data_IF_367717538519
#
_entry.id   IF_367717538519
#
_cell.length_a   1.000
_cell.length_b   1.000
_cell.length_c   1.000
_cell.angle_alpha   90.00
_cell.angle_beta   90.00
_cell.angle_gamma   90.00
#
_symmetry.space_group_name_H-M   'P 1'
#
loop_
_entity.id
_entity.type
_entity.pdbx_description
1 polymer ?
#
# COMPACT_ATOMS: atom_id res chain seq x y z
N UNK A 1 -4.85 -6.95 -0.55
CA UNK A 1 -5.12 -6.13 -1.41
C UNK A 1 -5.40 -6.90 -2.85
N UNK A 2 -4.21 -7.44 -3.55
CA UNK A 2 -4.36 -8.59 -4.88
C UNK A 2 -5.69 -9.82 -4.69
N UNK A 3 -5.32 -10.70 -3.90
CA UNK A 3 -6.27 -11.62 -3.07
C UNK A 3 -7.43 -11.29 -3.06
N UNK A 4 -7.47 -9.84 -2.19
CA UNK A 4 -9.04 -9.61 -1.85
C UNK A 4 -9.50 -8.67 -3.02
N UNK A 5 -9.08 -8.53 -4.11
CA UNK A 5 -9.43 -7.93 -5.53
C UNK A 5 -9.89 -9.58 -6.32
N UNK A 6 -9.08 -10.25 -6.68
CA UNK A 6 -9.92 -11.53 -6.72
C UNK A 6 -11.00 -12.13 -5.76
N UNK A 7 -10.68 -12.10 -4.67
CA UNK A 7 -11.78 -12.84 -3.70
C UNK A 7 -13.11 -11.93 -3.91
N UNK A 8 -13.20 -10.45 -4.19
CA UNK A 8 -14.02 -9.64 -4.50
C UNK A 8 -14.82 -9.70 -5.78
N UNK A 9 -14.71 -10.55 -6.79
CA UNK A 9 -14.88 -11.26 -7.59
C UNK A 9 -15.57 -10.50 -8.77
N UNK A 10 -15.20 -8.86 -8.64
CA UNK A 10 -15.94 -7.85 -9.25
C UNK A 10 -15.60 -7.73 -10.98
N UNK A 11 -14.38 -8.15 -11.19
CA UNK A 11 -13.84 -7.81 -12.58
C UNK A 11 -13.49 -9.05 -13.11
N UNK A 12 -14.30 -9.80 -14.23
CA UNK A 12 -14.16 -10.91 -15.06
C UNK A 12 -12.76 -11.20 -15.39
N UNK A 13 -11.94 -9.69 -16.36
CA UNK A 13 -10.83 -10.15 -16.59
C UNK A 13 -10.32 -10.04 -15.75
N UNK A 14 -9.74 -9.36 -14.93
CA UNK A 14 -8.71 -9.73 -13.80
C UNK A 14 -8.87 -10.98 -13.58
N UNK A 15 -9.89 -11.58 -13.33
CA UNK A 15 -9.73 -13.32 -12.81
C UNK A 15 -9.37 -14.03 -13.58
N UNK A 16 -9.90 -13.92 -14.91
CA UNK A 16 -9.03 -15.14 -16.02
C UNK A 16 -7.98 -14.42 -16.12
N UNK A 17 -7.28 -13.55 -16.37
CA UNK A 17 -5.98 -13.39 -16.65
C UNK A 17 -4.58 -13.84 -15.52
N UNK A 18 -5.61 -13.66 -14.43
CA UNK A 18 -4.75 -13.76 -12.92
C UNK A 18 -5.09 -15.52 -13.49
N UNK A 19 -5.94 -16.49 -13.22
CA UNK A 19 -6.13 -17.59 -13.40
C UNK A 19 -5.32 -18.24 -14.59
N UNK A 20 -4.95 -17.81 -15.71
CA UNK A 20 -3.95 -18.33 -16.71
C UNK A 20 -2.75 -17.74 -16.33
N UNK A 21 -2.35 -16.55 -15.18
CA UNK A 21 -1.00 -16.68 -14.70
C UNK A 21 -0.57 -15.51 -15.85
N UNK A 22 -1.47 -14.73 -16.33
CA UNK A 22 -1.12 -13.64 -17.57
C UNK A 22 -0.30 -12.24 -16.68
N UNK A 23 -1.01 -12.47 -15.48
CA UNK A 23 -0.68 -10.82 -14.71
C UNK A 23 -0.35 -11.83 -13.18
N UNK A 24 0.38 -10.93 -12.66
CA UNK A 24 1.39 -11.67 -11.72
C UNK A 24 1.89 -10.67 -10.93
N UNK A 25 1.74 -10.66 -9.72
CA UNK A 25 2.64 -9.96 -8.36
C UNK A 25 3.92 -10.16 -8.32
N UNK A 26 4.80 -8.86 -8.54
CA UNK A 26 6.24 -8.79 -8.91
C UNK A 26 6.45 -8.27 -7.22
N UNK A 27 7.21 -9.90 -6.59
CA UNK A 27 8.20 -10.32 -5.38
C UNK A 27 9.43 -9.52 -5.16
N UNK A 28 10.00 -9.71 -6.39
CA UNK A 28 11.27 -9.31 -6.49
C UNK A 28 11.52 -7.99 -7.59
N UNK A 29 12.21 -7.02 -6.89
CA UNK A 29 13.06 -5.65 -7.16
C UNK A 29 13.35 -5.70 -8.88
N UNK A 30 12.47 -6.45 -9.61
CA UNK A 30 13.12 -7.30 -11.11
C UNK A 30 11.90 -6.78 -11.88
N UNK A 31 12.28 -5.36 -12.49
CA UNK A 31 11.30 -5.32 -13.61
C UNK A 31 12.37 -5.81 -14.58
N UNK A 32 12.17 -6.17 -15.72
CA UNK A 32 13.32 -6.84 -16.57
C UNK A 32 13.73 -5.45 -17.41
N UNK A 33 14.90 -5.04 -17.23
CA UNK A 33 15.51 -4.26 -18.24
C UNK A 33 15.20 -2.51 -17.58
N UNK A 34 14.75 -2.78 -16.60
CA UNK A 34 14.53 -1.03 -15.88
C UNK A 34 14.80 -1.13 -14.06
N UNK A 35 16.11 0.04 -14.18
CA UNK A 35 16.36 0.20 -12.82
C UNK A 35 15.43 0.38 -11.74
N UNK A 36 14.64 -0.20 -10.81
CA UNK A 36 13.73 0.45 -10.02
C UNK A 36 14.50 0.74 -8.54
N UNK A 37 13.61 0.84 -7.83
CA UNK A 37 14.10 1.30 -6.44
C UNK A 37 13.48 0.20 -5.14
N UNK A 38 12.35 -0.04 -5.72
CA UNK A 38 11.24 -0.74 -4.60
C UNK A 38 10.44 -1.38 -5.45
N UNK A 39 10.27 -2.82 -6.13
CA UNK A 39 8.95 -3.43 -6.94
C UNK A 39 8.04 -4.65 -5.73
N UNK A 40 8.75 -4.09 -4.77
CA UNK A 40 6.81 -5.07 -3.79
C UNK A 40 5.82 -4.74 -3.34
N UNK A 41 4.88 -5.60 -4.15
CA UNK A 41 3.83 -4.66 -4.47
C UNK A 41 3.33 -3.93 -5.81
N UNK A 42 4.19 -4.56 -7.02
CA UNK A 42 3.33 -4.17 -8.16
C UNK A 42 3.00 -5.01 -8.70
N UNK A 43 1.73 -5.28 -9.66
CA UNK A 43 1.03 -5.96 -10.30
C UNK A 43 0.99 -5.70 -11.84
N UNK A 44 0.99 -6.80 -12.99
CA UNK A 44 1.35 -6.59 -14.26
C UNK A 44 1.23 -7.48 -15.11
N UNK A 45 1.82 -7.52 -16.21
CA UNK A 45 2.28 -8.65 -17.22
C UNK A 45 3.16 -9.46 -16.55
N UNK A 46 3.28 -10.92 -16.44
CA UNK A 46 4.35 -11.62 -16.43
C UNK A 46 5.18 -11.59 -18.03
N UNK A 47 6.42 -11.38 -17.73
CA UNK A 47 7.68 -11.64 -18.66
C UNK A 47 7.45 -12.67 -19.54
N UNK A 48 7.38 -13.30 -20.49
CA UNK A 48 6.99 -14.32 -21.50
C UNK A 48 8.09 -15.61 -21.19
N UNK A 49 9.38 -14.95 -20.77
CA UNK A 49 10.46 -16.31 -20.49
C UNK A 49 10.58 -16.31 -19.27
N UNK A 50 9.63 -15.47 -17.81
CA UNK A 50 9.78 -15.49 -16.13
C UNK A 50 8.90 -16.76 -16.10
N UNK A 51 9.11 -17.55 -15.02
CA UNK A 51 8.31 -18.59 -14.65
C UNK A 51 6.96 -17.89 -13.75
N UNK A 52 5.82 -17.89 -13.54
CA UNK A 52 4.87 -17.41 -12.38
C UNK A 52 5.07 -18.61 -11.71
N UNK A 53 5.01 -18.02 -10.52
CA UNK A 53 5.26 -19.15 -9.16
C UNK A 53 3.55 -19.21 -8.22
N UNK A 54 3.12 -20.15 -8.08
CA UNK A 54 1.99 -20.51 -7.09
C UNK A 54 2.42 -20.76 -5.92
N UNK A 55 1.82 -20.25 -5.28
CA UNK A 55 2.62 -20.11 -3.21
C UNK A 55 0.75 -20.95 -3.15
N UNK A 56 0.99 -21.89 -2.12
CA UNK A 56 -0.05 -22.52 -1.55
C UNK A 56 -1.07 -21.14 -0.55
N UNK A 57 -2.16 -21.10 -0.63
CA UNK A 57 -2.78 -20.25 0.08
C UNK A 57 -3.07 -18.80 -1.07
N UNK A 58 -2.33 -18.91 -1.95
CA UNK A 58 -2.59 -17.18 -2.90
C UNK A 58 -3.21 -17.78 -4.10
N UNK A 59 -4.08 -16.71 -4.08
CA UNK A 59 -4.50 -17.21 -5.67
C UNK A 59 -3.99 -15.80 -6.94
N UNK A 60 -3.39 -15.48 -6.46
CA UNK A 60 -2.42 -14.69 -7.58
C UNK A 60 -1.17 -15.15 -7.55
N UNK A 61 -0.45 -15.63 -8.60
CA UNK A 61 0.93 -16.25 -9.08
C UNK A 61 1.72 -15.01 -8.98
N UNK A 62 3.35 -15.04 -8.34
CA UNK A 62 4.32 -14.30 -8.27
C UNK A 62 5.62 -14.22 -9.58
N UNK A 63 6.45 -13.14 -10.00
CA UNK A 63 7.12 -13.21 -11.20
C UNK A 63 7.69 -11.93 -11.38
N UNK A 64 8.56 -12.39 -12.37
CA UNK A 64 8.76 -10.88 -13.18
C UNK A 64 7.86 -10.12 -13.75
N UNK A 65 7.30 -8.73 -13.78
CA UNK A 65 6.71 -8.11 -14.83
C UNK A 65 7.13 -7.46 -16.05
N UNK A 66 6.58 -7.36 -17.05
CA UNK A 66 7.07 -6.71 -17.91
C UNK A 66 6.84 -5.08 -18.29
N UNK A 67 5.27 -4.66 -17.86
CA UNK A 67 5.15 -4.07 -17.42
C UNK A 67 3.77 -3.33 -16.04
N UNK A 68 4.14 -2.23 -15.39
CA UNK A 68 2.88 -2.40 -14.14
C UNK A 68 1.17 -2.00 -14.67
N UNK A 69 0.62 -2.58 -14.43
CA UNK A 69 -1.03 -2.40 -14.40
C UNK A 69 -1.47 -1.94 -13.68
N UNK A 70 -1.68 -2.20 -12.10
CA UNK A 70 -1.68 -2.00 -10.93
C UNK A 70 -0.05 -1.22 -10.08
N UNK A 71 0.05 -0.21 -9.70
CA UNK A 71 1.52 -0.20 -8.73
C UNK A 71 0.60 0.61 -7.12
N UNK A 72 0.75 -0.56 -6.15
CA UNK A 72 0.39 -0.18 -4.71
C UNK A 72 1.73 0.26 -3.72
N UNK A 73 1.96 0.98 -3.19
CA UNK A 73 2.72 1.87 -2.48
C UNK A 73 2.08 1.87 -0.84
N UNK A 74 2.44 1.47 0.27
CA UNK A 74 2.26 1.17 1.44
C UNK A 74 3.08 1.84 2.57
N UNK A 75 2.77 3.22 2.78
CA UNK A 75 3.15 3.49 4.73
C UNK A 75 2.47 3.30 5.68
N UNK A 76 3.00 2.67 7.08
CA UNK A 76 2.80 2.70 8.09
C UNK A 76 3.23 3.30 9.08
N UNK A 77 2.63 4.44 9.29
CA UNK A 77 3.22 5.88 9.82
C UNK A 77 2.59 5.85 12.03
N UNK A 78 3.69 4.90 12.50
CA UNK A 78 4.19 5.42 14.02
C UNK A 78 4.59 6.59 14.00
N UNK A 79 5.25 6.26 15.39
CA UNK A 79 5.18 7.86 16.07
C UNK A 79 6.47 8.58 15.13
N UNK A 80 7.94 8.09 14.76
CA UNK A 80 8.89 8.32 13.85
C UNK A 80 8.39 8.59 12.64
N UNK A 81 7.46 8.75 11.79
CA UNK A 81 7.38 8.22 10.56
C UNK A 81 6.23 9.99 10.60
N UNK A 82 5.12 10.08 11.84
CA UNK A 82 4.44 10.99 11.97
C UNK A 82 5.36 12.28 12.26
N UNK A 83 6.58 11.96 12.68
CA UNK A 83 7.10 13.26 12.86
C UNK A 83 8.33 13.61 11.39
N UNK A 84 8.61 13.02 10.95
CA UNK A 84 9.11 12.73 9.38
C UNK A 84 8.35 13.03 8.10
N UNK A 85 6.72 13.19 8.19
CA UNK A 85 6.07 13.61 7.49
C UNK A 85 5.84 13.89 5.90
N UNK A 86 6.76 15.17 5.76
CA UNK A 86 7.36 15.28 4.61
C UNK A 86 7.99 14.34 4.12
N UNK A 87 8.77 13.79 4.64
CA UNK A 87 9.78 12.70 3.81
C UNK A 87 8.79 11.22 3.81
N UNK A 88 7.97 11.02 4.21
CA UNK A 88 7.00 10.17 4.09
C UNK A 88 6.26 10.51 2.98
N UNK A 89 5.35 11.86 2.60
CA UNK A 89 4.83 12.17 1.66
C UNK A 89 5.64 12.51 0.59
N UNK A 90 7.29 12.77 0.65
CA UNK A 90 8.05 12.92 -1.08
C UNK A 90 8.00 11.29 -0.99
N UNK A 91 8.53 10.32 -0.62
CA UNK A 91 8.63 8.72 -0.72
C UNK A 91 7.52 8.41 -1.69
N UNK A 92 5.83 8.65 -1.38
CA UNK A 92 4.97 8.04 -1.40
C UNK A 92 4.62 8.66 -3.01
N UNK A 93 5.01 10.00 -3.25
CA UNK A 93 4.91 10.44 -4.18
C UNK A 93 5.43 9.98 -5.31
N UNK A 94 7.41 9.98 -4.97
CA UNK A 94 8.33 9.82 -6.15
C UNK A 94 8.12 7.96 -6.41
N UNK A 95 7.30 7.43 -5.63
CA UNK A 95 6.99 5.96 -5.53
C UNK A 95 5.35 5.58 -7.03
N UNK A 96 4.52 7.10 -6.97
CA UNK A 96 3.09 6.81 -7.58
C UNK A 96 4.04 7.34 -9.17
N UNK A 97 5.24 8.50 -9.39
CA UNK A 97 5.90 8.87 -10.21
C UNK A 97 6.51 7.90 -11.09
N UNK A 98 7.61 6.34 -10.10
CA UNK A 98 7.84 5.45 -10.37
C UNK A 98 7.28 4.43 -11.09
N UNK A 99 6.46 4.07 -11.02
CA UNK A 99 5.13 4.02 -11.14
C UNK A 99 5.11 4.07 -13.01
N UNK A 100 4.65 5.19 -12.86
CA UNK A 100 3.99 5.64 -14.30
C UNK A 100 5.57 6.02 -15.38
N UNK A 101 6.69 5.64 -14.72
CA UNK A 101 7.82 5.69 -15.25
C UNK A 101 7.91 4.36 -16.15
N UNK A 102 7.20 3.18 -15.68
CA UNK A 102 7.83 1.90 -15.76
C UNK A 102 6.84 1.73 -17.39
N UNK A 103 6.16 2.86 -18.02
CA UNK A 103 5.47 2.29 -19.10
C UNK A 103 4.18 2.18 -18.58
N UNK A 104 3.36 1.65 -19.79
CA UNK A 104 1.70 1.56 -19.40
C UNK A 104 1.09 2.37 -19.54
N UNK A 105 -0.32 2.78 -18.53
CA UNK A 105 -0.97 3.57 -17.94
C UNK A 105 -1.29 2.76 -16.25
N UNK A 106 -0.53 2.47 -15.64
CA UNK A 106 -0.62 1.98 -14.15
C UNK A 106 -1.75 2.84 -13.11
N UNK A 107 -2.70 2.00 -12.71
CA UNK A 107 -3.27 2.38 -11.78
C UNK A 107 -2.86 2.70 -10.01
N UNK A 108 -2.41 3.66 -9.72
CA UNK A 108 -1.67 3.90 -8.97
C UNK A 108 -3.00 4.21 -7.57
N UNK A 109 -2.63 3.12 -6.36
CA UNK A 109 -2.82 3.28 -5.20
C UNK A 109 -2.42 3.27 -4.15
N UNK A 110 -2.73 4.27 -2.94
CA UNK A 110 -1.89 4.50 -1.97
C UNK A 110 -2.32 3.97 -0.44
N UNK A 111 -1.80 3.06 -0.03
CA UNK A 111 -2.28 2.44 1.28
C UNK A 111 -1.56 3.45 2.49
N UNK A 112 -1.78 4.17 3.58
CA UNK A 112 -1.14 4.49 4.86
C UNK A 112 -2.13 4.09 5.26
N UNK A 113 -1.29 3.69 6.72
CA UNK A 113 -1.60 3.21 8.20
C UNK A 113 -0.94 4.64 9.25
N UNK A 114 -1.84 5.06 9.54
CA UNK A 114 -1.70 5.76 10.74
C UNK A 114 -2.04 5.79 12.37
N UNK A 115 -0.55 5.68 12.65
CA UNK A 115 -1.62 5.25 14.09
C UNK A 115 -1.82 6.08 15.01
N UNK A 116 -2.72 5.90 16.03
CA UNK A 116 -3.58 6.69 16.96
C UNK A 116 -3.94 5.97 17.94
N UNK A 117 -2.49 5.13 18.42
CA UNK A 117 -2.02 4.89 20.06
C UNK A 117 -1.68 5.87 21.09
N UNK A 118 -2.09 6.12 22.33
CA UNK A 118 -2.72 7.08 23.26
C UNK A 118 -1.18 7.16 24.10
N UNK A 119 -0.04 5.95 23.26
CA UNK A 119 1.38 5.98 24.00
C UNK A 119 1.70 5.48 23.07
N UNK A 120 3.40 5.45 23.23
CA UNK A 120 4.08 4.81 22.48
C UNK A 120 5.43 5.07 23.07
N UNK A 121 6.50 3.71 22.80
CA UNK A 121 8.09 3.87 23.10
C UNK A 121 8.49 3.77 22.20
N UNK A 122 9.66 4.92 21.78
CA UNK A 122 10.50 5.14 21.13
C UNK A 122 12.03 4.64 21.55
N UNK A 123 12.59 4.15 20.65
CA UNK A 123 13.76 3.95 20.47
C UNK A 123 15.11 4.50 19.58
N UNK A 124 16.01 5.00 20.62
CA UNK A 124 17.16 5.29 20.02
C UNK A 124 18.80 4.57 20.52
N UNK A 125 19.08 3.95 20.00
CA UNK A 125 20.11 3.06 20.40
C UNK A 125 19.59 2.21 21.44
N UNK A 126 20.06 2.02 22.54
CA UNK A 126 19.78 1.10 24.23
C UNK A 126 19.01 2.16 24.52
N UNK A 127 18.71 3.79 24.14
CA UNK A 127 17.58 4.33 25.14
C UNK A 127 15.91 4.33 24.71
N UNK A 128 15.35 4.06 25.70
CA UNK A 128 14.24 4.43 25.55
C UNK A 128 12.91 5.08 25.94
N UNK A 129 12.37 5.46 25.59
CA UNK A 129 11.81 6.69 25.96
C UNK A 129 10.21 6.21 25.99
N UNK A 130 9.23 6.56 26.97
CA UNK A 130 7.69 6.56 26.58
C UNK A 130 7.41 8.13 26.08
N UNK A 131 6.45 8.57 25.29
CA UNK A 131 5.45 9.46 25.19
C UNK A 131 4.91 9.60 26.21
N UNK A 132 5.19 11.30 26.32
CA UNK A 132 4.61 11.60 27.96
C UNK A 132 2.92 12.70 27.50
N UNK A 133 2.78 12.86 26.30
CA UNK A 133 1.68 13.57 26.00
C UNK A 133 1.60 14.99 25.80
N UNK A 134 2.66 15.77 26.28
CA UNK A 134 3.32 17.20 26.31
C UNK A 134 4.34 17.51 25.06
N UNK A 135 5.42 17.11 25.60
CA UNK A 135 7.04 17.10 24.99
C UNK A 135 7.09 16.43 24.22
N UNK A 136 6.83 14.84 24.63
CA UNK A 136 7.05 14.14 23.30
C UNK A 136 5.69 13.20 23.42
N UNK A 137 4.76 13.93 22.47
CA UNK A 137 2.90 14.08 21.67
C UNK A 137 3.04 12.14 21.63
N UNK A 138 2.02 11.91 22.28
CA UNK A 138 1.29 11.05 21.79
C UNK A 138 1.17 10.50 19.87
N UNK A 139 1.43 9.46 19.55
CA UNK A 139 0.77 9.33 18.15
C UNK A 139 -0.53 9.93 17.77
N UNK A 140 -1.51 9.86 18.49
CA UNK A 140 -2.93 10.14 18.61
C UNK A 140 -3.16 11.68 18.04
N UNK A 141 -1.84 12.78 19.30
CA UNK A 141 -2.36 14.14 18.84
C UNK A 141 -1.52 14.61 18.12
N UNK A 142 -1.13 14.09 16.76
CA UNK A 142 -0.31 14.29 15.74
C UNK A 142 -1.30 13.79 14.57
N UNK A 143 -1.97 12.61 14.69
CA UNK A 143 -2.34 11.88 13.44
C UNK A 143 -3.10 12.58 12.65
N UNK A 144 -4.04 13.44 12.98
CA UNK A 144 -4.49 14.23 12.53
C UNK A 144 -4.06 15.41 11.49
N UNK A 145 -3.25 15.80 12.08
CA UNK A 145 -2.20 16.49 11.03
C UNK A 145 -1.58 15.87 10.52
N UNK A 146 -1.02 15.04 10.53
CA UNK A 146 -0.30 13.88 9.13
C UNK A 146 -1.10 13.58 8.42
N UNK A 147 -2.48 13.11 8.85
CA UNK A 147 -3.91 12.16 7.75
C UNK A 147 -3.78 14.15 6.64
N UNK A 148 -3.90 14.87 7.31
CA UNK A 148 -4.34 15.63 6.50
C UNK A 148 -3.65 16.23 5.58
N UNK A 149 -1.94 16.44 5.69
CA UNK A 149 -0.66 16.49 4.76
C UNK A 149 -0.71 15.58 4.14
N UNK A 150 -1.16 13.96 4.67
CA UNK A 150 -0.94 13.15 3.48
C UNK A 150 -1.83 13.06 2.25
N UNK A 151 -3.36 13.51 2.59
CA UNK A 151 -4.10 13.65 2.14
C UNK A 151 -4.18 14.99 1.12
N UNK A 152 -3.82 15.80 1.41
CA UNK A 152 -3.63 17.09 0.79
C UNK A 152 -2.44 17.07 -0.07
N UNK A 153 -1.17 16.27 -0.29
CA UNK A 153 -0.56 16.45 -0.83
C UNK A 153 0.65 15.28 -1.39
N UNK A 154 -0.17 14.32 -1.21
CA UNK A 154 0.34 12.96 -1.84
C UNK A 154 -0.92 12.17 -2.24
N UNK A 155 -2.45 12.56 -1.89
CA UNK A 155 -3.19 11.84 -3.07
C UNK A 155 -3.61 12.23 -4.22
N UNK A 156 -3.42 13.55 -4.45
CA UNK A 156 -3.49 13.90 -6.12
C UNK A 156 -2.30 13.18 -7.27
N UNK A 157 -1.71 12.13 -6.12
CA UNK A 157 -0.55 11.34 -7.16
C UNK A 157 -1.14 10.05 -7.14
N UNK A 158 -2.48 9.37 -6.73
CA UNK A 158 -2.76 8.32 -7.02
C UNK A 158 -4.05 8.27 -7.62
N UNK A 159 -4.70 7.08 -8.21
CA UNK A 159 -6.08 6.70 -8.48
C UNK A 159 -6.52 6.54 -7.45
N UNK A 160 -6.24 6.03 -6.18
CA UNK A 160 -6.79 6.43 -4.71
C UNK A 160 -6.04 6.10 -3.55
N UNK A 161 -6.35 6.95 -2.58
CA UNK A 161 -5.11 6.93 -1.25
C UNK A 161 -6.17 6.22 -0.55
N UNK A 162 -5.94 5.16 0.22
CA UNK A 162 -6.26 4.69 1.45
C UNK A 162 -6.06 4.89 2.76
N UNK A 163 -6.76 5.70 3.84
CA UNK A 163 -6.31 5.73 4.90
C UNK A 163 -6.35 4.46 5.69
N UNK A 164 -5.78 4.20 6.52
CA UNK A 164 -6.37 3.37 7.55
C UNK A 164 -5.78 3.41 9.14
N UNK A 165 -6.89 3.66 9.65
CA UNK A 165 -6.87 4.26 11.24
C UNK A 165 -6.69 2.90 11.89
N UNK A 166 -5.36 3.21 12.89
CA UNK A 166 -5.72 2.08 14.09
C UNK A 166 -4.88 2.38 15.06
N UNK A 167 -4.98 1.71 16.05
CA UNK A 167 -4.04 1.80 17.64
C UNK A 167 -3.12 0.99 17.72
N UNK A 168 -2.15 0.74 17.47
CA UNK A 168 -0.94 -0.10 17.79
C UNK A 168 0.26 0.54 18.80
N UNK A 169 1.02 -0.69 20.04
CA UNK A 169 1.95 -0.41 20.47
C UNK A 169 2.77 -1.18 20.11
N UNK A 170 4.01 -0.56 20.10
CA UNK A 170 5.79 -1.61 20.86
C UNK A 170 6.04 -2.10 21.08
N UNK A 171 5.76 -2.45 22.32
CA UNK A 171 5.33 -2.86 23.69
C UNK A 171 4.98 -4.22 24.13
N UNK A 172 5.14 -5.62 24.23
CA UNK A 172 4.33 -6.77 24.72
C UNK A 172 3.12 -6.03 25.67
N UNK A 173 1.98 -6.61 25.30
CA UNK A 173 1.76 -7.96 24.51
C UNK A 173 1.23 -7.60 22.84
N UNK A 174 2.00 -6.15 22.35
CA UNK A 174 1.81 -5.33 20.77
C UNK A 174 0.14 -5.81 21.27
N UNK A 175 -0.46 -5.06 21.26
CA UNK A 175 -2.18 -5.04 20.88
C UNK A 175 -2.39 -4.46 19.76
N UNK A 176 -3.61 -4.77 19.28
CA UNK A 176 -3.18 -4.24 18.00
C UNK A 176 -5.24 -4.08 17.51
N UNK A 177 -5.96 -2.67 17.38
CA UNK A 177 -7.02 -2.50 16.84
C UNK A 177 -7.46 -1.33 15.68
N UNK A 178 -8.48 -1.60 15.34
CA UNK A 178 -8.78 -0.50 14.54
C UNK A 178 -9.74 0.40 14.96
N UNK A 179 -9.09 1.78 14.86
CA UNK A 179 -9.80 2.85 15.51
C UNK A 179 -11.49 3.24 15.31
N UNK A 180 -11.70 2.63 14.10
CA UNK A 180 -13.10 1.88 13.61
C UNK A 180 -12.94 1.43 12.77
N UNK A 181 -13.45 -0.09 12.73
CA UNK A 181 -13.56 -1.42 11.66
C UNK A 181 -14.18 -0.87 10.87
N UNK A 182 -15.78 -1.15 11.17
CA UNK A 182 -16.78 -0.83 10.27
C UNK A 182 -16.98 -0.06 9.28
N UNK A 183 -16.27 1.41 9.35
CA UNK A 183 -15.56 2.38 8.77
C UNK A 183 -14.46 1.81 7.67
N UNK A 184 -13.46 1.47 8.14
CA UNK A 184 -11.95 0.97 7.57
C UNK A 184 -12.65 0.04 6.63
N UNK A 185 -13.83 -1.01 7.01
CA UNK A 185 -13.86 -2.09 6.10
C UNK A 185 -15.03 -1.53 5.01
N UNK A 186 -15.61 -0.46 4.78
CA UNK A 186 -16.74 0.39 4.31
C UNK A 186 -15.60 0.53 3.10
N UNK A 187 -14.68 1.24 3.97
CA UNK A 187 -13.49 2.56 2.67
C UNK A 187 -13.05 1.63 2.16
N UNK A 188 -12.39 0.49 2.79
CA UNK A 188 -11.43 -0.41 1.65
C UNK A 188 -12.35 -1.45 0.94
N UNK A 189 -12.95 -1.88 1.32
CA UNK A 189 -14.03 -2.52 -0.11
C UNK A 189 -14.83 -1.43 -0.88
N UNK A 190 -14.71 -0.28 -0.92
CA UNK A 190 -15.01 0.53 -2.00
C UNK A 190 -14.19 0.76 -2.74
N UNK A 191 -12.71 0.99 -2.41
CA UNK A 191 -11.46 1.16 -2.70
C UNK A 191 -11.61 0.24 -3.82
N UNK A 192 -11.71 -1.39 -3.47
CA UNK A 192 -11.55 -2.35 -4.11
C UNK A 192 -12.25 -2.80 -5.19
N UNK A 193 -13.71 -2.27 -5.22
CA UNK A 193 -14.84 -2.16 -6.23
C UNK A 193 -14.14 -0.66 -7.38
N UNK A 194 -14.02 0.13 -6.83
CA UNK A 194 -13.63 1.32 -7.55
C UNK A 194 -12.33 0.53 -8.31
N UNK A 195 -11.29 0.10 -8.14
CA UNK A 195 -10.06 -0.41 -8.86
C UNK A 195 -10.45 -1.64 -9.59
N UNK A 196 -11.44 -2.63 -8.97
CA UNK A 196 -12.04 -3.53 -10.05
C UNK A 196 -12.88 -3.20 -11.36
N UNK A 197 -13.40 -1.83 -11.19
CA UNK A 197 -13.99 -1.40 -12.43
C UNK A 197 -13.30 -0.51 -13.13
N UNK A 198 -11.76 0.32 -12.41
CA UNK A 198 -10.99 1.24 -13.18
C UNK A 198 -10.35 -0.20 -14.11
N UNK A 199 -9.58 -1.12 -13.58
CA UNK A 199 -8.91 -2.43 -14.12
C UNK A 199 -9.81 -3.08 -15.15
N UNK A 200 -10.65 -2.87 -14.83
CA UNK A 200 -11.65 -3.33 -16.25
C UNK A 200 -11.60 -2.43 -17.62
N UNK A 201 -12.11 -0.90 -17.21
CA UNK A 201 -12.32 0.00 -18.07
C UNK A 201 -10.60 0.41 -18.85
N UNK A 202 -9.58 0.02 -18.05
CA UNK A 202 -8.68 0.37 -18.37
C UNK A 202 -7.92 -0.55 -19.69
N UNK A 203 -8.00 -1.81 -19.13
CA UNK A 203 -7.50 -3.25 -19.79
C UNK A 203 -8.28 -3.63 -20.99
N UNK A 204 -9.47 -3.96 -20.97
CA UNK A 204 -10.40 -4.32 -21.86
C UNK A 204 -10.20 -4.29 -23.44
N UNK A 205 -8.87 -3.72 -23.39
CA UNK A 205 -8.24 -4.28 -24.92
C UNK A 205 -7.87 -5.63 -25.09
#
# INVERSE_FOLDING_TARGET
MYEDLVALGKSTLLAERIARRERVVNTANKAVGKKSRRGDGTFGELVPTAMAIAEDGLHVARGEIANIEIGAETKILAKAMIKQIDRVIGDLIRQAEQFKRTGGNPICIGIVGINQASSYTSYEGDREYLTDGRREKHPNQEATTAEQRVRAEAQPHFFELQILRFRATNIPPFPFEWVNLTQTEKEYSSLLLRLSREYDKRFST
#
